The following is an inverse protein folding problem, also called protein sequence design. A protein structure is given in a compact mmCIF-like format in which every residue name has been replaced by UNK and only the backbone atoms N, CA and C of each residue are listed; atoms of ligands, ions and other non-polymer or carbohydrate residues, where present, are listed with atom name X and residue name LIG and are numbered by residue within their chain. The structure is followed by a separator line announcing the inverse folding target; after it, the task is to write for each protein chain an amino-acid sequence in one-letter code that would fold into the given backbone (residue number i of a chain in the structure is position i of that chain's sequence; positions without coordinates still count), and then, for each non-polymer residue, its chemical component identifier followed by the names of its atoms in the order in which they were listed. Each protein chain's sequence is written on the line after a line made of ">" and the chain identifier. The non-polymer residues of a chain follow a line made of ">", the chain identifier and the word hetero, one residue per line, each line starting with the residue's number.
data_IF_774765298482
#
_entry.id   IF_774765298482
#
_cell.length_a   1.000
_cell.length_b   1.000
_cell.length_c   1.000
_cell.angle_alpha   90.00
_cell.angle_beta   90.00
_cell.angle_gamma   90.00
#
_symmetry.space_group_name_H-M   'P 1'
#
loop_
_entity.id
_entity.type
_entity.pdbx_description
1 polymer ?
#
# COMPACT_ATOMS: atom_id res chain seq x y z
N UNK A 1 -16.80 6.82 1.92
CA UNK A 1 -17.04 6.36 -0.11
C UNK A 1 -16.24 5.32 -0.04
N UNK A 2 -16.65 3.85 0.20
CA UNK A 2 -15.99 2.96 -0.06
C UNK A 2 -16.23 1.96 -1.27
N UNK A 3 -15.11 1.94 -2.43
CA UNK A 3 -15.42 1.37 -3.19
C UNK A 3 -15.66 -0.36 -3.02
N UNK A 4 -17.14 -0.83 -3.05
CA UNK A 4 -17.47 -2.00 -2.57
C UNK A 4 -17.80 -2.80 -3.73
N UNK A 5 -16.92 -3.70 -3.24
CA UNK A 5 -16.40 -5.35 -4.16
C UNK A 5 -17.68 -6.26 -4.03
N UNK A 6 -18.44 -5.28 -5.47
CA UNK A 6 -19.39 -6.38 -6.11
C UNK A 6 -18.74 -7.38 -6.71
N UNK A 7 -19.28 -8.90 -5.98
CA UNK A 7 -19.50 -10.05 -6.58
C UNK A 7 -20.45 -10.78 -6.66
N UNK A 8 -20.63 -11.85 -8.02
CA UNK A 8 -21.83 -12.36 -8.21
C UNK A 8 -21.47 -13.63 -8.99
N UNK A 9 -21.37 -14.87 -7.47
CA UNK A 9 -21.45 -16.11 -7.76
C UNK A 9 -19.69 -16.36 -7.77
N UNK A 10 -19.06 -15.67 -6.86
CA UNK A 10 -17.56 -15.79 -7.14
C UNK A 10 -16.55 -15.68 -8.07
N UNK A 11 -17.24 -14.76 -8.82
CA UNK A 11 -17.03 -13.73 -10.03
C UNK A 11 -16.29 -12.40 -9.75
N UNK A 12 -15.55 -11.10 -9.98
CA UNK A 12 -15.61 -9.98 -9.67
C UNK A 12 -16.18 -9.39 -10.89
N UNK A 13 -17.36 -8.33 -11.05
CA UNK A 13 -17.49 -7.57 -12.04
C UNK A 13 -17.05 -6.39 -11.68
N UNK A 14 -16.53 -5.34 -12.86
CA UNK A 14 -16.28 -4.12 -12.57
C UNK A 14 -17.14 -3.59 -12.78
N UNK A 15 -17.31 -1.94 -12.09
CA UNK A 15 -18.19 -0.81 -12.58
C UNK A 15 -17.58 -0.33 -13.44
N UNK A 16 -18.20 0.55 -14.23
CA UNK A 16 -17.41 0.87 -15.53
C UNK A 16 -16.97 2.22 -15.63
N UNK A 17 -15.66 2.42 -16.40
CA UNK A 17 -14.53 2.97 -16.52
C UNK A 17 -14.46 4.88 -16.97
N UNK A 18 -14.81 5.90 -16.31
CA UNK A 18 -14.26 7.00 -16.72
C UNK A 18 -13.71 7.94 -16.07
N UNK A 19 -12.96 7.11 -15.07
CA UNK A 19 -12.09 7.90 -13.48
C UNK A 19 -10.43 7.36 -13.56
N UNK A 20 -10.19 6.56 -14.74
CA UNK A 20 -8.84 5.68 -14.88
C UNK A 20 -7.95 6.94 -15.02
N UNK A 21 -7.74 7.85 -14.61
CA UNK A 21 -6.38 8.79 -14.46
C UNK A 21 -6.11 9.35 -13.22
N UNK A 22 -5.54 8.89 -12.48
CA UNK A 22 -4.66 9.69 -11.12
C UNK A 22 -4.03 8.59 -10.46
N UNK A 23 -2.47 9.10 -10.48
CA UNK A 23 -1.47 8.86 -9.35
C UNK A 23 -1.89 8.12 -8.40
N UNK A 24 -1.08 7.08 -7.80
CA UNK A 24 -1.63 6.41 -6.32
C UNK A 24 -1.99 7.13 -5.34
N UNK A 25 -2.15 8.10 -5.50
CA UNK A 25 -2.28 8.98 -3.95
C UNK A 25 -4.47 9.54 -4.64
N UNK A 26 -4.62 9.18 -5.43
CA UNK A 26 -6.18 8.91 -5.79
C UNK A 26 -6.79 7.63 -6.03
N UNK A 27 -6.38 6.71 -6.36
CA UNK A 27 -7.51 5.34 -5.71
C UNK A 27 -7.85 4.94 -4.58
N UNK A 28 -8.95 5.42 -4.48
CA UNK A 28 -9.29 5.40 -3.16
C UNK A 28 -9.54 3.12 -2.88
N UNK A 29 -8.13 2.90 -2.46
CA UNK A 29 -8.10 1.55 -2.43
C UNK A 29 -8.94 1.63 -0.99
N UNK A 30 -9.78 0.63 -0.64
CA UNK A 30 -10.68 0.21 0.17
C UNK A 30 -9.01 -0.73 1.46
N UNK A 31 -9.06 -0.01 2.56
CA UNK A 31 -7.81 -0.28 3.78
C UNK A 31 -7.92 -2.08 3.50
N UNK A 32 -7.03 -2.23 3.65
CA UNK A 32 -6.65 -3.95 3.74
C UNK A 32 -6.85 -4.50 5.25
N UNK A 33 -5.82 -3.58 5.83
CA UNK A 33 -6.01 -3.66 7.41
C UNK A 33 -5.49 -2.00 7.90
N UNK A 34 -5.77 -2.17 9.50
CA UNK A 34 -5.72 -1.55 10.03
C UNK A 34 -4.39 -0.99 10.70
N UNK A 35 -3.62 0.17 10.87
CA UNK A 35 -2.18 0.57 11.14
C UNK A 35 -2.04 1.02 12.71
N UNK A 36 -1.56 0.06 13.73
CA UNK A 36 -1.75 0.62 15.10
C UNK A 36 -0.55 1.88 15.41
N UNK A 37 0.53 1.63 14.59
CA UNK A 37 1.71 2.60 14.59
C UNK A 37 1.83 3.83 13.79
N UNK A 38 1.47 5.11 14.55
CA UNK A 38 1.23 6.42 13.33
C UNK A 38 3.35 6.61 13.84
N UNK A 39 3.69 6.70 14.10
CA UNK A 39 4.85 7.24 13.66
C UNK A 39 5.36 7.13 12.37
N UNK A 40 6.36 7.97 12.36
CA UNK A 40 6.81 7.99 10.76
C UNK A 40 8.10 7.05 11.02
N UNK A 41 8.57 6.64 9.69
CA UNK A 41 9.90 5.29 9.31
C UNK A 41 10.77 6.24 10.21
N UNK A 42 11.10 7.63 9.91
CA UNK A 42 12.49 7.98 10.91
C UNK A 42 12.66 7.35 12.36
N UNK A 43 11.43 7.81 13.21
CA UNK A 43 11.19 7.95 14.22
C UNK A 43 11.44 6.44 15.10
N UNK A 44 10.81 5.15 14.03
CA UNK A 44 11.29 3.96 14.30
C UNK A 44 12.53 3.85 13.90
N UNK A 45 13.37 4.33 12.67
CA UNK A 45 14.35 3.75 12.93
C UNK A 45 15.40 4.48 14.01
N UNK A 46 15.30 5.83 14.69
CA UNK A 46 16.33 6.06 15.41
C UNK A 46 15.94 5.43 16.94
N UNK A 47 14.65 4.98 16.91
CA UNK A 47 14.89 4.10 18.03
C UNK A 47 15.42 2.97 17.99
N UNK A 48 15.47 2.02 16.61
CA UNK A 48 16.27 0.61 16.65
C UNK A 48 17.64 1.35 16.68
N UNK A 49 18.22 2.67 16.20
CA UNK A 49 19.78 2.53 16.27
C UNK A 49 20.60 2.80 18.04
N UNK A 50 19.27 3.20 18.72
CA UNK A 50 18.86 3.87 20.37
C UNK A 50 19.20 2.53 21.02
N UNK A 51 18.92 1.50 20.36
CA UNK A 51 18.82 0.27 21.27
C UNK A 51 20.37 -0.56 20.38
N UNK A 52 20.85 -0.42 19.46
CA UNK A 52 21.75 -0.61 18.91
C UNK A 52 21.48 -1.84 17.72
N UNK A 53 20.27 -1.51 16.99
CA UNK A 53 19.79 -2.28 15.96
C UNK A 53 20.34 -1.20 14.61
N UNK A 54 20.62 -1.92 13.91
CA UNK A 54 21.24 -1.51 12.45
C UNK A 54 19.52 -1.48 11.51
N UNK A 55 18.95 -0.26 10.71
CA UNK A 55 17.43 -0.50 10.05
C UNK A 55 17.70 -0.56 8.72
N UNK A 56 17.53 -1.64 8.33
CA UNK A 56 17.92 -1.96 7.16
C UNK A 56 16.26 -1.47 6.08
N UNK A 57 16.18 -1.16 5.03
CA UNK A 57 14.83 -1.00 4.28
C UNK A 57 15.27 -2.82 2.74
N UNK A 58 14.32 -2.61 2.73
CA UNK A 58 13.77 -3.78 1.29
C UNK A 58 14.23 -2.94 0.15
N UNK A 59 15.30 -2.26 -0.11
CA UNK A 59 15.91 -2.06 -1.07
C UNK A 59 16.60 -2.92 -2.38
N UNK A 60 17.01 -4.27 -2.03
CA UNK A 60 17.49 -5.75 -2.58
C UNK A 60 16.28 -6.06 -2.83
N UNK A 61 14.62 -5.83 -2.95
CA UNK A 61 13.52 -6.61 -2.94
C UNK A 61 12.95 -5.85 -4.52
N UNK A 62 13.66 -6.66 -5.51
CA UNK A 62 13.52 -6.92 -6.82
C UNK A 62 12.32 -6.45 -7.47
N UNK A 63 10.86 -7.45 -6.46
CA UNK A 63 9.88 -7.49 -6.65
C UNK A 63 9.02 -5.95 -6.13
N UNK A 64 9.41 -5.61 -5.36
CA UNK A 64 8.92 -4.28 -4.71
C UNK A 64 9.29 -3.27 -5.48
N UNK A 65 10.54 -3.06 -6.19
CA UNK A 65 10.76 -1.83 -7.07
C UNK A 65 10.95 -2.24 -8.30
N UNK A 66 10.04 -3.03 -8.96
CA UNK A 66 10.04 -3.13 -9.85
C UNK A 66 8.66 -2.43 -10.55
N UNK A 67 8.30 -1.99 -12.16
CA UNK A 67 8.12 -0.77 -11.83
C UNK A 67 6.45 -2.17 -12.08
N UNK A 68 5.35 -1.13 -11.75
CA UNK A 68 3.94 -2.43 -12.03
C UNK A 68 3.76 -2.29 -13.93
N UNK A 69 3.20 -3.44 -13.74
CA UNK A 69 3.05 -4.53 -14.59
C UNK A 69 2.35 -3.12 -16.16
N UNK A 70 2.36 -2.97 -17.32
CA UNK A 70 1.88 -2.05 -18.07
C UNK A 70 0.51 -2.85 -17.94
#
# INVERSE_FOLDING_TARGET
>A
ADDLHYTIRGRRVELDPTEQTTDCSQARATPQFEIDDDRPPGAVADQLRSQGFDPVWKDWDREILAPAPA
#
